data_IF_614822682885
#
_entry.id   IF_614822682885
#
_cell.length_a   1.000
_cell.length_b   1.000
_cell.length_c   1.000
_cell.angle_alpha   90.00
_cell.angle_beta   90.00
_cell.angle_gamma   90.00
#
_symmetry.space_group_name_H-M   'P 1'
#
loop_
_entity.id
_entity.type
_entity.pdbx_description
1 polymer ?
#
# COMPACT_ATOMS: atom_id res chain seq x y z
N UNK A 1 1.06 2.20 12.05
CA UNK A 1 1.52 0.78 12.35
C UNK A 1 2.30 -0.07 13.33
N UNK A 2 3.75 0.69 13.09
CA UNK A 2 4.65 0.13 13.60
C UNK A 2 4.66 0.67 14.91
N UNK A 3 4.20 1.75 15.89
CA UNK A 3 3.96 2.44 16.71
C UNK A 3 3.18 1.21 17.71
N UNK A 4 2.11 1.14 16.70
CA UNK A 4 0.97 0.04 17.30
C UNK A 4 1.07 -1.53 17.89
N UNK A 5 2.51 -2.62 16.72
CA UNK A 5 2.93 -3.27 17.03
C UNK A 5 3.86 -3.04 18.07
N UNK A 6 4.97 -2.26 18.46
CA UNK A 6 5.58 -1.93 19.77
C UNK A 6 4.61 -1.90 20.78
N UNK A 7 3.48 -1.62 21.01
CA UNK A 7 2.46 -1.42 22.35
C UNK A 7 2.18 -2.85 22.42
N UNK A 8 1.64 -3.89 21.64
CA UNK A 8 1.74 -5.51 21.47
C UNK A 8 3.07 -5.96 21.67
N UNK A 9 4.01 -5.38 21.59
CA UNK A 9 5.26 -6.74 21.87
C UNK A 9 5.51 -7.17 21.16
N UNK A 10 5.53 -6.52 19.49
CA UNK A 10 5.64 -7.56 17.96
C UNK A 10 4.51 -8.71 18.01
N UNK A 11 3.57 -9.10 18.72
CA UNK A 11 2.57 -9.36 18.35
C UNK A 11 0.97 -9.22 17.65
N UNK A 12 1.45 -9.53 16.38
CA UNK A 12 0.49 -9.13 15.23
C UNK A 12 -1.51 -9.42 15.75
N UNK A 13 -1.29 -10.33 16.46
CA UNK A 13 -2.41 -11.20 16.87
C UNK A 13 -3.21 -10.20 17.96
N UNK A 14 -2.76 -9.56 18.40
CA UNK A 14 -3.25 -8.90 20.31
C UNK A 14 -3.18 -6.95 19.25
N UNK A 15 -2.75 -6.63 18.10
CA UNK A 15 -3.49 -5.54 17.63
C UNK A 15 -4.98 -5.45 17.70
N UNK A 16 -5.64 -4.67 18.17
CA UNK A 16 -6.94 -4.26 18.22
C UNK A 16 -7.45 -3.17 17.33
N UNK A 17 -8.59 -2.50 16.73
CA UNK A 17 -8.91 -1.58 17.05
C UNK A 17 -8.46 -0.49 17.46
N UNK A 18 -9.23 -0.46 19.03
CA UNK A 18 -9.10 0.51 19.82
C UNK A 18 -7.83 0.93 20.06
N UNK A 19 -6.43 0.09 20.63
CA UNK A 19 -5.11 0.43 19.92
C UNK A 19 -4.29 0.97 19.28
N UNK A 20 -4.94 0.65 17.79
CA UNK A 20 -4.73 1.22 16.34
C UNK A 20 -5.14 2.98 16.59
N UNK A 21 -6.77 2.89 16.76
CA UNK A 21 -7.08 4.26 16.97
C UNK A 21 -6.31 5.38 17.44
N UNK A 22 -6.83 4.87 18.81
CA UNK A 22 -5.58 5.82 19.84
C UNK A 22 -4.38 6.41 19.58
N UNK A 23 -3.30 5.23 18.79
CA UNK A 23 -2.15 5.22 18.57
C UNK A 23 -2.51 6.53 16.90
N UNK A 24 -3.28 6.08 16.10
CA UNK A 24 -3.58 7.36 15.30
C UNK A 24 -3.71 8.58 15.58
N UNK A 25 -4.46 8.60 16.76
CA UNK A 25 -4.68 9.92 16.84
C UNK A 25 -3.73 10.98 18.43
N UNK A 26 -3.08 10.00 18.74
CA UNK A 26 -0.88 10.40 19.07
C UNK A 26 -0.74 10.89 17.84
N UNK A 27 -0.56 10.00 17.25
CA UNK A 27 0.22 10.57 16.00
C UNK A 27 -0.15 11.83 15.13
N UNK A 28 -1.59 12.01 14.85
CA UNK A 28 -2.49 13.34 14.19
C UNK A 28 -2.31 14.42 15.29
N UNK A 29 -1.85 14.25 16.68
CA UNK A 29 -1.89 15.23 18.16
C UNK A 29 -0.30 15.84 17.65
N UNK A 30 0.87 14.40 16.99
CA UNK A 30 2.16 15.22 16.96
C UNK A 30 2.35 16.03 15.25
N UNK A 31 1.78 16.40 14.64
CA UNK A 31 1.14 17.08 13.45
C UNK A 31 1.91 16.07 12.26
N UNK A 32 1.30 14.73 11.86
CA UNK A 32 1.54 14.00 10.72
C UNK A 32 0.75 14.75 9.90
N UNK A 33 1.38 14.89 8.87
CA UNK A 33 0.58 15.41 7.44
C UNK A 33 -0.06 14.48 6.51
N UNK A 34 0.47 13.21 6.51
CA UNK A 34 -0.43 12.14 6.02
C UNK A 34 0.25 10.51 7.08
N UNK A 35 -0.91 9.55 6.18
CA UNK A 35 -0.35 8.30 7.02
C UNK A 35 -0.38 7.27 5.80
N UNK A 36 0.39 6.48 5.53
CA UNK A 36 0.49 5.03 4.87
C UNK A 36 -0.34 3.94 5.64
N UNK A 37 -1.63 3.59 5.22
CA UNK A 37 -2.56 2.60 5.81
C UNK A 37 -2.74 1.95 4.83
N UNK A 38 -2.37 0.40 5.29
CA UNK A 38 -3.01 -0.93 4.56
C UNK A 38 -4.41 -1.37 4.38
N UNK A 39 -5.28 -0.47 4.80
CA UNK A 39 -6.94 -0.39 4.39
C UNK A 39 -7.09 -2.04 3.15
N UNK A 40 -6.24 -1.78 2.28
CA UNK A 40 -7.04 -2.33 1.11
C UNK A 40 -6.63 -4.01 1.31
N UNK A 41 -6.27 -4.39 2.31
CA UNK A 41 -6.28 -6.00 2.41
C UNK A 41 -7.44 -6.41 2.94
N UNK A 42 -8.46 -7.44 2.05
CA UNK A 42 -9.18 -7.95 2.50
C UNK A 42 -8.77 -9.62 2.93
N UNK A 43 -9.69 -10.18 4.00
CA UNK A 43 -9.33 -11.19 4.34
C UNK A 43 -9.82 -13.13 3.22
N UNK A 44 -10.77 -12.33 2.05
CA UNK A 44 -10.66 -13.33 0.85
C UNK A 44 -9.58 -12.71 0.03
N UNK A 45 -8.36 -11.89 0.24
CA UNK A 45 -7.73 -11.70 -0.92
C UNK A 45 -6.57 -12.41 -0.64
N UNK A 46 -6.14 -12.14 0.78
CA UNK A 46 -5.18 -12.82 1.64
C UNK A 46 -4.06 -13.50 0.86
N UNK A 47 -4.94 -14.75 0.80
CA UNK A 47 -4.50 -16.22 0.16
C UNK A 47 -3.91 -15.59 -1.28
N UNK A 48 -4.49 -15.13 -1.95
CA UNK A 48 -3.56 -14.78 -2.99
C UNK A 48 -2.11 -14.37 -3.74
N UNK A 49 -1.61 -13.89 -2.15
CA UNK A 49 -0.34 -14.11 -2.57
C UNK A 49 0.16 -15.19 -2.00
N UNK A 50 0.03 -16.58 -1.49
CA UNK A 50 0.61 -17.68 -1.79
C UNK A 50 0.60 -18.07 -3.20
N UNK A 51 0.48 -17.75 -4.22
CA UNK A 51 0.66 -18.40 -5.01
C UNK A 51 1.66 -17.51 -5.94
N UNK A 52 1.97 -16.78 -5.03
CA UNK A 52 3.59 -15.83 -5.57
C UNK A 52 5.22 -16.47 -5.48
N UNK A 53 6.10 -16.33 -6.45
CA UNK A 53 7.50 -16.41 -5.91
C UNK A 53 8.12 -15.83 -4.79
N UNK A 54 7.34 -14.09 -4.50
CA UNK A 54 7.86 -14.13 -3.38
C UNK A 54 7.38 -13.50 -1.70
N UNK A 55 5.95 -14.28 -2.62
CA UNK A 55 5.06 -13.68 -1.53
C UNK A 55 4.44 -12.38 -1.11
N UNK A 56 4.87 -12.36 0.40
CA UNK A 56 4.06 -10.28 0.61
C UNK A 56 5.21 -9.65 0.82
N UNK A 57 5.41 -8.69 0.54
CA UNK A 57 6.99 -8.45 0.70
C UNK A 57 6.77 -6.98 1.28
N UNK A 58 5.00 -6.28 1.42
CA UNK A 58 5.15 -5.04 2.37
C UNK A 58 4.80 -5.60 3.87
N UNK A 59 5.90 -5.04 4.64
CA UNK A 59 5.85 -5.10 6.07
C UNK A 59 4.61 -4.59 7.05
N UNK A 60 3.87 -3.72 6.55
CA UNK A 60 2.45 -3.13 6.97
C UNK A 60 1.66 -4.35 6.67
N UNK A 61 1.54 -4.91 5.21
CA UNK A 61 0.51 -5.81 4.61
C UNK A 61 0.60 -7.01 5.39
N UNK A 62 1.79 -7.46 5.57
CA UNK A 62 1.86 -8.72 6.11
C UNK A 62 1.85 -8.91 7.31
N UNK A 63 1.36 -7.89 8.67
CA UNK A 63 0.99 -7.08 9.88
C UNK A 63 -0.42 -7.96 9.93
N UNK A 64 -1.02 -7.56 9.15
CA UNK A 64 -2.51 -7.15 8.85
C UNK A 64 -3.16 -8.29 8.42
N UNK A 65 -2.50 -9.12 7.27
CA UNK A 65 -2.96 -10.44 6.31
C UNK A 65 -2.47 -11.48 7.07
N UNK A 66 -1.30 -11.58 8.54
CA UNK A 66 -1.41 -12.47 9.52
C UNK A 66 -2.21 -12.43 10.48
N UNK A 67 -2.87 -11.09 11.36
CA UNK A 67 -4.17 -10.93 11.79
C UNK A 67 -5.13 -11.41 11.57
N UNK A 68 -5.81 -10.94 10.17
CA UNK A 68 -6.78 -11.72 9.59
C UNK A 68 -6.85 -13.13 9.26
N UNK A 69 -5.38 -13.78 9.10
CA UNK A 69 -5.42 -15.18 8.80
C UNK A 69 -5.49 -15.71 10.32
N UNK A 70 -4.53 -15.22 11.44
CA UNK A 70 -4.94 -15.61 12.44
C UNK A 70 -6.53 -15.67 13.22
N UNK A 71 -7.21 -14.27 13.00
CA UNK A 71 -8.59 -14.13 13.43
C UNK A 71 -9.51 -15.20 12.62
N UNK A 72 -9.38 -14.98 11.07
CA UNK A 72 -10.47 -15.28 10.81
C UNK A 72 -11.61 -14.65 10.01
N UNK A 73 -10.84 -13.35 10.21
CA UNK A 73 -11.65 -12.04 10.29
C UNK A 73 -11.32 -11.13 9.35
N UNK A 74 -11.98 -9.96 9.01
CA UNK A 74 -11.77 -9.08 7.59
C UNK A 74 -10.80 -8.03 8.52
N UNK A 75 -10.15 -7.30 8.18
CA UNK A 75 -9.39 -6.57 8.30
C UNK A 75 -10.28 -5.27 8.80
N UNK A 76 -9.76 -5.12 10.36
CA UNK A 76 -10.49 -4.12 11.33
C UNK A 76 -9.95 -2.83 10.71
N UNK A 77 -9.22 -2.55 9.59
CA UNK A 77 -8.53 -1.27 9.14
C UNK A 77 -9.67 -1.05 8.25
N UNK A 78 -10.27 -2.19 7.33
CA UNK A 78 -10.97 -2.13 6.30
C UNK A 78 -12.60 -1.90 6.91
N UNK A 79 -12.90 -2.22 8.15
CA UNK A 79 -14.32 -2.38 8.28
C UNK A 79 -14.40 -0.89 9.45
N UNK A 80 -13.20 -0.34 10.09
CA UNK A 80 -13.29 0.99 10.21
C UNK A 80 -12.70 1.64 9.96
N UNK A 81 -12.64 1.41 8.56
CA UNK A 81 -12.09 2.97 7.26
C UNK A 81 -12.68 4.27 7.41
N UNK A 82 -13.94 4.39 7.94
CA UNK A 82 -15.11 5.65 8.01
C UNK A 82 -14.45 5.87 9.08
N UNK A 83 -14.34 5.79 10.14
CA UNK A 83 -14.15 5.98 11.66
C UNK A 83 -12.18 6.94 11.21
N UNK A 84 -11.69 6.02 10.60
CA UNK A 84 -10.47 6.30 10.11
C UNK A 84 -10.22 7.46 9.72
N UNK A 85 -11.29 7.75 8.49
CA UNK A 85 -11.18 9.17 7.64
C UNK A 85 -12.49 10.37 8.90
N UNK A 86 -12.98 10.19 9.38
CA UNK A 86 -13.47 11.01 10.22
C UNK A 86 -12.36 11.32 11.66
N UNK A 87 -11.29 11.20 12.35
CA UNK A 87 -10.37 10.61 12.32
C UNK A 87 -9.53 11.95 11.70
N UNK A 88 -8.88 11.71 10.39
CA UNK A 88 -8.25 12.40 9.80
C UNK A 88 -8.76 13.56 9.31
N UNK A 89 -10.46 13.56 8.97
CA UNK A 89 -10.55 14.62 8.75
C UNK A 89 -10.69 15.62 10.21
N UNK A 90 -10.60 15.66 11.20
CA UNK A 90 -10.74 16.13 12.39
C UNK A 90 -9.21 16.81 12.75
N UNK A 91 -8.27 16.42 11.95
CA UNK A 91 -6.81 16.93 12.17
C UNK A 91 -6.24 17.51 11.22
N UNK A 92 -6.91 17.29 9.78
CA UNK A 92 -6.53 17.60 8.35
C UNK A 92 -5.46 17.18 7.75
N UNK A 93 -5.50 15.37 8.15
CA UNK A 93 -4.44 14.44 8.12
C UNK A 93 -5.09 13.80 6.45
N UNK A 94 -3.79 13.62 5.50
CA UNK A 94 -3.68 12.92 4.40
C UNK A 94 -4.25 11.55 4.25
N UNK A 95 -4.68 10.55 3.77
CA UNK A 95 -4.11 8.93 3.57
C UNK A 95 -3.68 8.63 2.31
N UNK A 96 -2.36 8.10 2.80
CA UNK A 96 -1.69 7.10 1.63
C UNK A 96 -2.48 5.99 1.69
N UNK A 97 -3.32 5.16 0.71
CA UNK A 97 -3.77 3.88 0.97
C UNK A 97 -2.81 3.04 0.47
N UNK A 98 -1.90 2.38 1.29
CA UNK A 98 -1.08 1.34 1.39
C UNK A 98 -1.71 0.33 0.38
N UNK A 99 -0.16 -0.35 -0.48
CA UNK A 99 -0.38 -2.06 -1.24
C UNK A 99 0.80 -2.58 -0.22
N UNK A 100 -0.18 -3.21 0.79
CA UNK A 100 0.06 -4.27 1.40
C UNK A 100 0.47 -5.55 0.32
N UNK A 101 -0.29 -5.74 -0.93
CA UNK A 101 -0.33 -6.71 -1.56
C UNK A 101 0.25 -6.63 -3.33
N UNK A 102 1.73 -5.20 -2.79
CA UNK A 102 1.95 -5.13 -4.02
C UNK A 102 3.03 -6.30 -4.64
N UNK A 103 3.72 -6.62 -5.87
CA UNK A 103 4.75 -7.32 -6.41
C UNK A 103 5.95 -7.29 -5.26
N UNK A 104 7.00 -8.28 -5.05
CA UNK A 104 8.03 -8.74 -4.80
C UNK A 104 9.18 -8.88 -5.90
N UNK A 105 8.35 -9.22 -7.34
CA UNK A 105 9.58 -9.51 -8.21
C UNK A 105 8.39 -9.05 -9.26
N UNK A 106 9.02 -8.82 -10.55
CA UNK A 106 8.94 -8.61 -11.73
C UNK A 106 7.66 -9.87 -12.10
N UNK A 107 8.25 -10.73 -11.85
CA UNK A 107 7.61 -12.53 -12.01
C UNK A 107 6.14 -11.83 -11.49
N UNK A 108 6.13 -11.84 -10.22
CA UNK A 108 4.45 -11.21 -9.90
C UNK A 108 3.54 -10.05 -10.33
N UNK A 109 4.14 -9.18 -10.67
CA UNK A 109 3.67 -7.90 -11.56
C UNK A 109 2.45 -8.09 -11.80
N UNK A 110 1.35 -7.56 -11.93
CA UNK A 110 -0.19 -7.60 -12.57
C UNK A 110 -0.96 -8.15 -11.91
N UNK A 111 -0.42 -9.30 -11.24
CA UNK A 111 -1.12 -10.74 -10.81
C UNK A 111 -2.44 -10.08 -10.26
N UNK A 112 -3.16 -11.36 -9.65
CA UNK A 112 -4.44 -11.05 -9.00
C UNK A 112 -4.34 -10.81 -7.41
N UNK A 113 -3.34 -11.03 -6.80
CA UNK A 113 -3.40 -10.18 -5.53
C UNK A 113 -3.47 -8.61 -5.32
N UNK A 114 -2.46 -8.16 -6.38
CA UNK A 114 -2.26 -7.08 -6.44
C UNK A 114 -3.61 -5.97 -7.32
N UNK A 115 -4.16 -6.44 -8.07
CA UNK A 115 -5.48 -5.88 -8.50
C UNK A 115 -6.80 -6.19 -8.09
N UNK A 116 -6.64 -6.97 -7.22
CA UNK A 116 -7.60 -7.58 -5.62
C UNK A 116 -7.32 -6.27 -4.88
N UNK A 117 -6.29 -6.03 -4.65
CA UNK A 117 -6.27 -4.76 -3.95
C UNK A 117 -6.52 -3.52 -4.19
N UNK A 118 -5.67 -3.21 -5.55
CA UNK A 118 -6.03 -1.80 -6.03
C UNK A 118 -7.64 -1.31 -6.50
N UNK A 119 -8.43 -2.67 -6.65
CA UNK A 119 -9.65 -2.29 -6.84
C UNK A 119 -10.29 -2.05 -5.53
N UNK A 120 -9.87 -2.31 -4.45
CA UNK A 120 -10.63 -2.70 -3.29
C UNK A 120 -9.82 -0.91 -2.78
N UNK A 121 -8.74 -0.47 -3.03
CA UNK A 121 -8.56 0.80 -2.86
C UNK A 121 -9.05 1.62 -3.55
N UNK A 122 -9.41 1.43 -4.96
CA UNK A 122 -10.46 2.34 -5.73
C UNK A 122 -11.62 2.59 -4.66
N UNK A 123 -12.47 1.51 -4.04
CA UNK A 123 -13.58 2.22 -3.26
C UNK A 123 -13.32 2.78 -2.21
N UNK A 124 -12.31 2.72 -1.47
CA UNK A 124 -11.62 3.37 -0.12
C UNK A 124 -11.29 4.79 -0.79
N UNK A 125 -11.03 5.38 -1.53
CA UNK A 125 -10.91 6.57 -2.09
C UNK A 125 -12.09 7.81 -2.21
N UNK A 126 -12.88 6.58 -2.78
CA UNK A 126 -14.15 7.52 -2.72
C UNK A 126 -14.99 7.51 -1.45
N UNK A 127 -14.75 6.71 -0.29
CA UNK A 127 -15.26 6.87 0.86
C UNK A 127 -14.21 7.71 1.41
N UNK A 128 -13.21 7.80 1.02
CA UNK A 128 -11.94 9.07 2.27
C UNK A 128 -12.76 10.40 1.71
N UNK A 129 -12.99 10.21 0.12
CA UNK A 129 -13.37 11.74 -0.67
C UNK A 129 -14.94 12.88 0.06
N UNK A 130 -15.85 11.40 0.27
CA UNK A 130 -17.00 11.45 0.78
C UNK A 130 -17.26 12.25 1.84
N UNK A 131 -15.88 12.28 2.60
CA UNK A 131 -15.73 12.48 4.37
C UNK A 131 -14.53 13.40 4.21
N UNK A 132 -14.19 14.45 3.23
CA UNK A 132 -13.37 15.54 2.72
C UNK A 132 -12.34 14.88 3.71
N UNK A 133 -11.90 13.96 3.11
CA UNK A 133 -10.26 13.58 3.49
C UNK A 133 -9.39 13.43 1.91
N UNK A 134 -7.94 14.10 1.87
CA UNK A 134 -7.17 13.96 0.59
C UNK A 134 -6.55 12.39 0.56
N UNK A 135 -6.99 11.53 -0.58
CA UNK A 135 -6.81 10.48 -0.46
C UNK A 135 -5.83 10.48 -1.51
N UNK A 136 -4.55 9.53 -1.55
CA UNK A 136 -3.22 8.80 -2.61
C UNK A 136 -3.79 7.18 -2.39
N UNK A 137 -3.10 7.03 -3.64
CA UNK A 137 -2.94 5.50 -4.03
C UNK A 137 -1.31 5.05 -4.02
N UNK A 138 -1.27 4.04 -2.98
CA UNK A 138 0.52 3.76 -2.91
C UNK A 138 0.04 2.74 -4.02
N UNK A 139 1.37 2.10 -4.74
CA UNK A 139 1.74 1.59 -6.25
C UNK A 139 3.03 0.64 -6.23
N UNK A 140 3.20 -0.17 -6.98
CA UNK A 140 4.19 -1.31 -6.85
C UNK A 140 5.91 -0.82 -7.57
N UNK A 141 6.49 -1.34 -6.88
CA UNK A 141 7.76 -0.89 -7.08
C UNK A 141 8.85 -2.51 -7.85
N UNK A 142 8.15 -3.35 -8.18
CA UNK A 142 8.52 -4.22 -8.97
C UNK A 142 7.79 -4.45 -10.60
N UNK A 143 8.10 -4.06 -11.36
CA UNK A 143 7.28 -4.33 -12.52
C UNK A 143 7.69 -4.00 -14.06
N UNK A 144 7.71 -5.40 -15.05
CA UNK A 144 8.70 -4.97 -16.04
C UNK A 144 7.97 -4.17 -16.80
N UNK A 145 8.95 -3.20 -17.73
CA UNK A 145 8.68 -1.79 -18.77
C UNK A 145 7.29 -2.52 -19.52
N UNK A 146 7.07 -3.62 -20.31
CA UNK A 146 5.80 -3.82 -20.86
C UNK A 146 4.26 -3.72 -19.69
N UNK A 147 4.30 -4.04 -18.82
CA UNK A 147 3.35 -4.01 -17.61
C UNK A 147 3.00 -2.91 -17.12
N UNK A 148 4.25 -1.30 -17.27
CA UNK A 148 3.55 -0.24 -16.64
C UNK A 148 2.57 0.57 -17.12
N UNK A 149 2.09 0.34 -18.41
CA UNK A 149 0.93 1.15 -18.71
C UNK A 149 -0.16 0.66 -18.23
N UNK A 150 -0.34 -0.69 -18.51
CA UNK A 150 -1.65 -1.43 -17.47
C UNK A 150 -1.77 -0.82 -16.26
N UNK A 151 -0.54 -1.03 -15.55
CA UNK A 151 -0.72 -0.85 -14.26
C UNK A 151 -1.34 0.68 -14.24
N UNK A 152 -0.91 1.47 -14.66
CA UNK A 152 -0.74 2.94 -14.79
C UNK A 152 -2.72 3.52 -15.26
N UNK A 153 -2.75 2.38 -15.98
CA UNK A 153 -4.56 2.62 -17.06
C UNK A 153 -5.20 1.78 -16.14
N UNK A 154 -5.05 0.82 -15.38
CA UNK A 154 -5.93 0.46 -14.20
C UNK A 154 -5.97 1.02 -12.77
N UNK A 155 -5.14 1.73 -12.73
CA UNK A 155 -5.22 2.07 -11.58
C UNK A 155 -6.00 3.80 -11.50
N UNK A 156 -5.52 4.44 -12.72
CA UNK A 156 -6.78 5.68 -13.40
C UNK A 156 -8.60 4.87 -13.54
N UNK A 157 -8.48 3.96 -14.02
CA UNK A 157 -9.82 3.17 -14.16
C UNK A 157 -10.24 3.10 -12.94
N UNK A 158 -9.65 2.38 -11.87
CA UNK A 158 -10.37 1.95 -11.10
C UNK A 158 -10.36 2.91 -9.51
N UNK A 159 -9.40 3.85 -9.45
CA UNK A 159 -9.42 4.90 -8.76
C UNK A 159 -9.59 6.06 -8.86
N UNK A 160 -10.56 6.15 -9.57
CA UNK A 160 -11.20 7.02 -10.43
C UNK A 160 -10.02 8.57 -10.34
N UNK A 161 -8.98 8.26 -10.80
CA UNK A 161 -7.82 9.30 -11.57
C UNK A 161 -7.02 9.97 -9.74
N UNK A 162 -7.35 9.06 -8.64
CA UNK A 162 -6.77 9.24 -7.54
C UNK A 162 -5.11 9.65 -8.01
N UNK A 163 -4.23 10.45 -6.63
CA UNK A 163 -2.89 10.48 -7.27
C UNK A 163 -2.09 9.18 -7.30
N UNK A 164 -1.67 8.72 -7.74
CA UNK A 164 -0.74 7.54 -7.84
C UNK A 164 0.53 7.87 -7.22
N UNK A 165 1.21 7.57 -6.11
CA UNK A 165 2.55 7.58 -5.48
C UNK A 165 3.03 5.86 -5.66
N UNK A 166 4.12 5.50 -6.63
CA UNK A 166 4.58 4.37 -7.10
C UNK A 166 5.58 4.50 -6.77
N UNK A 167 6.43 2.95 -5.82
CA UNK A 167 7.84 2.57 -5.75
C UNK A 167 8.57 2.42 -6.86
N UNK A 168 9.00 3.36 -7.38
CA UNK A 168 9.69 4.06 -8.65
C UNK A 168 10.09 2.41 -9.11
N UNK A 169 9.40 1.96 -10.38
CA UNK A 169 9.17 0.35 -11.13
C UNK A 169 10.36 -0.51 -11.27
N UNK A 170 11.13 -0.92 -10.38
CA UNK A 170 12.53 -1.73 -10.67
C UNK A 170 12.09 -2.45 -12.56
N UNK A 171 12.62 -2.03 -13.28
CA UNK A 171 12.15 -2.57 -14.54
C UNK A 171 12.89 -4.27 -14.74
N UNK A 172 13.73 -4.36 -13.59
CA UNK A 172 14.29 -5.99 -14.22
C UNK A 172 14.60 -6.17 -12.74
N UNK A 173 14.82 -7.37 -11.90
CA UNK A 173 15.53 -8.19 -10.76
C UNK A 173 16.70 -8.58 -10.81
N UNK A 174 17.01 -8.66 -12.05
CA UNK A 174 18.65 -9.00 -12.27
C UNK A 174 19.94 -8.00 -12.10
N UNK A 175 19.79 -6.60 -11.25
CA UNK A 175 20.79 -6.05 -11.24
C UNK A 175 21.20 -5.33 -10.22
N UNK A 176 21.55 -6.63 -9.16
CA UNK A 176 21.85 -5.38 -7.71
C UNK A 176 23.06 -4.62 -7.49
N UNK A 177 22.58 -3.93 -6.60
CA UNK A 177 23.55 -2.83 -6.56
C UNK A 177 23.38 -2.01 -7.80
N UNK A 178 22.40 -2.14 -7.92
CA UNK A 178 22.14 -0.74 -9.79
C UNK A 178 20.64 -0.41 -9.40
N UNK A 179 19.65 -0.55 -8.57
CA UNK A 179 18.41 -0.38 -8.18
C UNK A 179 17.84 0.75 -8.46
N UNK A 180 18.83 1.72 -8.13
CA UNK A 180 18.55 3.24 -8.46
C UNK A 180 18.31 3.36 -9.41
N UNK A 181 19.23 2.65 -10.65
CA UNK A 181 19.30 2.68 -12.33
C UNK A 181 17.86 2.07 -12.73
N UNK A 182 17.79 0.91 -12.52
CA UNK A 182 16.38 0.31 -12.96
C UNK A 182 15.20 0.96 -12.64
N UNK A 183 15.65 1.50 -11.32
CA UNK A 183 13.75 2.13 -10.70
C UNK A 183 13.76 3.48 -11.63
N UNK A 184 15.39 4.41 -12.10
CA UNK A 184 14.71 5.39 -12.91
C UNK A 184 14.51 5.08 -13.95
N UNK A 185 14.60 4.10 -14.66
CA UNK A 185 14.07 3.90 -16.06
C UNK A 185 12.16 3.67 -16.03
N UNK A 186 12.24 3.07 -15.34
CA UNK A 186 10.87 3.00 -14.75
C UNK A 186 9.98 3.92 -14.48
N UNK A 187 10.64 4.93 -13.43
CA UNK A 187 10.09 6.00 -12.58
C UNK A 187 9.40 6.96 -13.95
N UNK A 188 11.08 7.21 -14.88
CA UNK A 188 10.55 8.17 -16.52
C UNK A 188 9.31 7.45 -16.75
N UNK A 189 9.39 5.82 -17.11
CA UNK A 189 8.17 5.10 -17.84
C UNK A 189 6.82 5.99 -17.17
N UNK A 190 6.48 5.32 -16.06
CA UNK A 190 5.36 5.31 -15.47
C UNK A 190 4.83 6.67 -15.12
N UNK A 191 6.04 7.57 -15.13
CA UNK A 191 5.69 9.03 -14.67
C UNK A 191 5.20 9.94 -15.81
N UNK A 192 5.69 9.72 -17.25
CA UNK A 192 5.25 9.83 -18.51
C UNK A 192 3.73 8.90 -18.67
N UNK A 193 3.29 8.30 -18.21
CA UNK A 193 1.82 7.59 -18.25
C UNK A 193 1.08 8.43 -17.06
N UNK A 194 1.26 9.20 -16.20
CA UNK A 194 0.72 10.35 -15.53
C UNK A 194 0.85 9.75 -13.39
N UNK A 195 2.25 9.12 -13.32
CA UNK A 195 1.72 8.78 -11.74
C UNK A 195 2.34 10.42 -11.50
N UNK A 196 1.34 10.72 -10.08
CA UNK A 196 1.58 11.80 -9.14
C UNK A 196 3.03 12.11 -8.23
N UNK A 197 3.20 11.00 -8.17
CA UNK A 197 4.53 11.49 -6.68
C UNK A 197 5.35 9.54 -7.14
N UNK A 198 7.01 9.86 -6.75
CA UNK A 198 7.22 8.65 -6.88
C UNK A 198 8.24 8.83 -5.43
N UNK A 199 8.40 7.41 -5.24
CA UNK A 199 9.35 7.12 -4.33
C UNK A 199 10.83 7.15 -4.63
N UNK A 200 11.79 7.36 -3.85
CA UNK A 200 12.94 7.14 -4.11
C UNK A 200 13.59 5.81 -4.20
N UNK A 201 14.38 5.07 -4.61
CA UNK A 201 14.95 3.68 -3.96
C UNK A 201 16.39 4.34 -4.20
N UNK A 202 17.35 3.28 -3.33
CA UNK A 202 18.92 3.33 -3.35
C UNK A 202 19.43 2.25 -3.96
N UNK A 203 20.65 2.19 -4.25
CA UNK A 203 21.53 1.41 -5.01
C UNK A 203 21.08 -0.06 -4.55
N UNK A 204 20.83 -0.63 -3.23
CA UNK A 204 21.16 -1.57 -2.61
C UNK A 204 20.14 -1.73 -1.99
N UNK A 205 18.49 -1.60 -2.20
CA UNK A 205 17.35 -1.42 -1.77
C UNK A 205 16.83 -2.74 -1.73
N UNK A 206 16.93 -3.13 -2.59
CA UNK A 206 15.73 -3.94 -2.69
C UNK A 206 16.35 -5.47 -3.57
N UNK A 207 17.05 -5.24 -4.29
CA UNK A 207 18.03 -6.45 -5.19
C UNK A 207 19.16 -6.87 -4.65
N UNK A 208 19.53 -6.17 -3.50
CA UNK A 208 21.19 -6.08 -3.23
C UNK A 208 21.46 -6.75 -2.09
#
# INVERSE_FOLDING_TARGET
MYQAMEKVKGKAENLTWELFRDTLIEQCEQGVDYFTIHCGIRLKNVHYANERLCGMVSRGGSIISQWCTYHQKESFLYEHFDDICDILAQYDVAVSLGDGLRPGSIYDANDRAQFAELDTMGELVQRAWAKNVQAFIEGPGHVPMQKIRENMDRQIEKCHEAPFYTLDPLVTDVAPGYDHITSAIGAAQIGWYGTAMLCYVTPKEHLG
#
